data_IF_793262374266
#
_entry.id   IF_793262374266
#
_cell.length_a   1.000
_cell.length_b   1.000
_cell.length_c   1.000
_cell.angle_alpha   90.00
_cell.angle_beta   90.00
_cell.angle_gamma   90.00
#
_symmetry.space_group_name_H-M   'P 1'
#
loop_
_entity.id
_entity.type
_entity.pdbx_description
1 polymer ?
#
# COMPACT_ATOMS: atom_id res chain seq x y z
N UNK A 1 1.80 -3.36 -9.35
CA UNK A 1 2.73 -2.24 -9.44
C UNK A 1 4.02 -2.86 -9.11
N UNK A 2 4.44 -3.66 -8.32
CA UNK A 2 6.22 -4.28 -8.79
C UNK A 2 6.53 -3.83 -10.14
N UNK A 3 6.05 -4.72 -11.17
CA UNK A 3 6.14 -4.76 -12.85
C UNK A 3 6.71 -3.41 -13.09
N UNK A 4 5.32 -2.45 -13.11
CA UNK A 4 5.93 -1.31 -13.83
C UNK A 4 6.85 -0.29 -13.16
N UNK A 5 7.08 -0.29 -12.14
CA UNK A 5 8.68 0.05 -11.24
C UNK A 5 9.93 -0.93 -11.54
N UNK A 6 9.72 -2.04 -11.73
CA UNK A 6 11.10 -2.84 -12.36
C UNK A 6 11.03 -2.58 -13.65
N UNK A 7 10.11 -2.65 -14.48
CA UNK A 7 10.41 -2.18 -16.00
C UNK A 7 10.47 -1.12 -16.62
N UNK A 8 10.92 0.06 -15.86
CA UNK A 8 10.74 1.16 -15.56
C UNK A 8 10.03 1.87 -15.92
N UNK A 9 9.14 1.98 -16.28
CA UNK A 9 7.70 2.02 -17.27
C UNK A 9 7.34 3.63 -16.44
N UNK A 10 7.08 3.80 -15.06
CA UNK A 10 6.93 4.95 -14.42
C UNK A 10 8.09 5.95 -14.51
N UNK A 11 9.08 5.69 -14.04
CA UNK A 11 10.45 6.42 -14.56
C UNK A 11 10.49 7.09 -15.44
N UNK A 12 10.40 6.10 -17.23
CA UNK A 12 10.27 6.96 -18.54
C UNK A 12 9.18 7.39 -18.87
N UNK A 13 8.29 7.16 -18.28
CA UNK A 13 6.69 8.51 -18.43
C UNK A 13 6.95 9.42 -17.91
N UNK A 14 7.64 9.59 -16.77
CA UNK A 14 8.15 10.45 -16.23
C UNK A 14 9.26 11.49 -16.65
N UNK A 15 9.91 10.96 -17.04
CA UNK A 15 10.60 11.73 -17.97
C UNK A 15 10.25 11.88 -19.07
N UNK A 16 9.22 11.61 -20.31
CA UNK A 16 8.48 11.67 -20.91
C UNK A 16 7.59 13.42 -20.59
N UNK A 17 7.41 13.56 -19.45
CA UNK A 17 6.10 14.47 -19.01
C UNK A 17 7.27 15.40 -18.98
N UNK A 18 8.57 15.55 -18.00
CA UNK A 18 9.01 16.31 -17.86
C UNK A 18 9.86 17.26 -19.06
N UNK A 19 9.78 16.41 -20.04
CA UNK A 19 10.33 16.80 -21.41
C UNK A 19 9.58 17.63 -21.91
N UNK A 20 8.12 17.62 -21.87
CA UNK A 20 6.89 18.27 -22.83
C UNK A 20 6.28 19.13 -21.33
N UNK A 21 6.92 19.38 -20.15
CA UNK A 21 6.18 20.27 -18.99
C UNK A 21 7.52 21.17 -18.63
N UNK A 22 7.76 22.07 -19.05
CA UNK A 22 8.87 22.79 -18.67
C UNK A 22 8.73 23.20 -16.83
N UNK A 23 7.26 23.61 -16.86
CA UNK A 23 7.28 24.20 -15.25
C UNK A 23 5.93 22.83 -14.94
N UNK A 24 6.13 22.96 -13.51
CA UNK A 24 4.66 22.55 -12.82
C UNK A 24 4.35 23.16 -12.07
N UNK A 25 2.97 22.80 -11.39
CA UNK A 25 2.11 23.49 -10.06
C UNK A 25 3.18 22.84 -8.95
N UNK A 26 3.36 23.47 -7.68
CA UNK A 26 3.83 23.60 -6.55
C UNK A 26 3.95 21.98 -6.07
N UNK A 27 4.97 21.69 -5.51
CA UNK A 27 4.36 19.86 -4.56
C UNK A 27 3.21 19.84 -4.50
N UNK A 28 2.86 20.82 -3.23
CA UNK A 28 1.08 20.29 -2.77
C UNK A 28 0.03 20.32 -3.16
N UNK A 29 0.08 20.92 -4.73
CA UNK A 29 -0.83 21.06 -5.87
C UNK A 29 -1.02 19.89 -6.66
N UNK A 30 0.14 19.71 -7.39
CA UNK A 30 0.63 19.01 -8.06
C UNK A 30 -0.08 17.50 -8.20
N UNK A 31 -1.02 16.98 -9.03
CA UNK A 31 -1.76 16.21 -9.21
C UNK A 31 -1.96 15.53 -10.73
N UNK A 32 -1.45 14.08 -11.25
CA UNK A 32 -1.77 13.20 -12.43
C UNK A 32 -3.51 13.59 -12.72
N UNK A 33 -3.75 14.29 -13.70
CA UNK A 33 -4.68 14.35 -13.99
C UNK A 33 -5.51 12.93 -14.95
N UNK A 34 -6.65 13.07 -15.31
CA UNK A 34 -6.85 11.93 -16.12
C UNK A 34 -6.33 11.97 -17.32
N UNK A 35 -6.14 12.33 -18.19
CA UNK A 35 -5.37 12.48 -19.56
C UNK A 35 -4.18 12.16 -19.10
N UNK A 36 -3.60 12.86 -18.27
CA UNK A 36 -1.83 12.31 -18.07
C UNK A 36 -2.06 10.71 -17.84
N UNK A 37 -2.77 10.17 -17.13
CA UNK A 37 -3.09 8.79 -16.61
C UNK A 37 -3.33 8.15 -18.04
N UNK A 38 -4.46 8.38 -19.03
CA UNK A 38 -4.35 7.98 -19.87
C UNK A 38 -3.38 7.72 -20.97
N UNK A 39 -2.55 8.59 -20.87
CA UNK A 39 -1.53 8.43 -21.68
C UNK A 39 -0.51 8.10 -21.77
N UNK A 40 -0.43 7.67 -20.40
CA UNK A 40 0.80 6.64 -19.22
C UNK A 40 0.06 5.51 -19.21
N UNK A 41 -1.37 4.91 -19.63
CA UNK A 41 -2.20 3.64 -20.12
C UNK A 41 -1.75 3.33 -21.42
N UNK A 42 -2.09 4.44 -22.00
CA UNK A 42 -1.43 3.96 -23.85
C UNK A 42 0.05 3.76 -23.59
N UNK A 43 1.06 4.30 -23.20
CA UNK A 43 2.20 4.25 -23.19
C UNK A 43 2.59 2.60 -22.99
N UNK A 44 2.11 2.61 -21.88
CA UNK A 44 2.04 0.90 -21.20
C UNK A 44 1.86 -0.10 -22.05
N UNK A 45 0.71 0.25 -22.99
CA UNK A 45 -0.08 -0.94 -23.78
C UNK A 45 1.26 -0.91 -24.94
N UNK A 46 1.78 -0.03 -25.40
CA UNK A 46 2.63 0.17 -26.16
C UNK A 46 3.84 -0.90 -26.29
N UNK A 47 4.25 -0.11 -24.77
CA UNK A 47 5.38 -1.25 -24.55
C UNK A 47 5.37 -2.85 -24.24
N UNK A 48 4.15 -3.64 -24.60
CA UNK A 48 3.63 -4.73 -24.76
C UNK A 48 4.15 -5.30 -23.01
N UNK A 49 3.71 -4.80 -21.89
CA UNK A 49 3.84 -4.80 -20.78
C UNK A 49 2.91 -6.10 -20.21
N UNK A 50 3.86 -7.07 -19.58
CA UNK A 50 3.71 -8.63 -19.13
C UNK A 50 3.90 -8.88 -17.70
N UNK A 51 3.23 -9.09 -17.12
CA UNK A 51 3.28 -9.32 -15.60
C UNK A 51 2.79 -10.67 -15.13
N UNK A 52 2.86 -11.19 -14.07
CA UNK A 52 2.52 -12.90 -13.67
C UNK A 52 1.66 -12.04 -12.77
N UNK A 53 0.79 -12.89 -12.95
CA UNK A 53 -0.61 -13.53 -11.73
C UNK A 53 -0.54 -14.49 -11.33
N UNK A 54 -0.52 -14.44 -10.05
CA UNK A 54 -0.35 -15.28 -9.06
C UNK A 54 -1.59 -16.27 -9.01
N UNK A 55 -3.13 -15.38 -8.56
CA UNK A 55 -4.04 -15.60 -9.18
C UNK A 55 -3.90 -16.86 -10.50
N UNK A 56 -3.64 -16.64 -12.07
CA UNK A 56 -3.80 -17.61 -12.69
C UNK A 56 -2.53 -19.06 -12.82
N UNK A 57 -1.99 -18.55 -12.16
CA UNK A 57 -1.00 -19.72 -11.33
C UNK A 57 -1.46 -20.67 -10.08
N UNK A 58 -2.46 -20.18 -9.51
CA UNK A 58 -3.08 -20.60 -8.47
C UNK A 58 -3.93 -21.59 -8.97
N UNK A 59 -4.93 -21.26 -9.73
CA UNK A 59 -6.18 -21.86 -10.62
C UNK A 59 -5.44 -22.73 -11.28
N UNK A 60 -4.52 -22.76 -12.15
CA UNK A 60 -3.62 -23.65 -13.06
C UNK A 60 -3.29 -24.78 -12.00
N UNK A 61 -2.39 -24.41 -10.92
CA UNK A 61 -2.10 -25.36 -9.62
C UNK A 61 -3.71 -26.40 -9.26
N UNK A 62 -4.28 -25.58 -8.80
CA UNK A 62 -5.73 -26.18 -9.00
C UNK A 62 -6.38 -27.27 -9.71
N UNK A 63 -6.43 -26.40 -10.76
CA UNK A 63 -6.66 -26.93 -11.84
C UNK A 63 -6.08 -28.60 -11.94
N UNK A 64 -4.81 -28.63 -12.29
CA UNK A 64 -4.10 -29.84 -11.77
C UNK A 64 -4.14 -30.41 -11.10
N UNK A 65 -4.60 -30.41 -9.78
CA UNK A 65 -4.65 -31.30 -8.83
C UNK A 65 -6.38 -31.98 -8.75
N UNK A 66 -7.18 -31.22 -9.18
CA UNK A 66 -8.57 -31.70 -9.55
C UNK A 66 -8.40 -32.98 -10.46
N UNK A 67 -7.91 -32.53 -11.24
CA UNK A 67 -7.51 -33.44 -12.63
C UNK A 67 -7.02 -34.56 -12.06
N UNK A 68 -5.80 -34.54 -11.09
CA UNK A 68 -4.89 -35.82 -9.98
C UNK A 68 -6.39 -36.48 -9.35
N UNK A 69 -6.96 -35.88 -8.47
CA UNK A 69 -8.15 -36.20 -7.89
C UNK A 69 -9.36 -37.07 -8.14
N UNK A 70 -9.65 -36.79 -10.01
CA UNK A 70 -10.72 -36.83 -10.34
C UNK A 70 -12.32 -35.82 -10.69
N UNK A 71 -11.58 -35.21 -9.94
CA UNK A 71 -12.82 -34.12 -9.88
C UNK A 71 -13.14 -33.27 -11.08
N UNK A 72 -11.90 -33.03 -11.88
CA UNK A 72 -12.15 -31.48 -12.73
C UNK A 72 -12.90 -32.40 -13.68
N UNK A 73 -13.89 -33.53 -14.28
CA UNK A 73 -14.63 -33.65 -15.18
C UNK A 73 -15.95 -33.22 -14.63
N UNK A 74 -16.32 -33.13 -13.84
CA UNK A 74 -17.62 -32.64 -12.61
C UNK A 74 -17.43 -31.20 -12.33
N UNK A 75 -16.20 -30.56 -12.85
CA UNK A 75 -16.34 -29.42 -11.95
C UNK A 75 -15.77 -28.18 -13.73
N UNK A 76 -15.55 -28.65 -13.86
CA UNK A 76 -14.70 -28.55 -15.62
C UNK A 76 -15.78 -27.00 -16.32
N UNK A 77 -17.02 -26.98 -15.98
CA UNK A 77 -17.60 -25.47 -16.15
C UNK A 77 -17.44 -24.36 -15.39
N UNK A 78 -16.90 -24.73 -14.37
CA UNK A 78 -16.73 -23.90 -12.94
C UNK A 78 -15.64 -23.15 -13.14
N UNK A 79 -14.57 -24.15 -13.91
CA UNK A 79 -12.78 -23.95 -14.01
C UNK A 79 -12.72 -23.13 -15.30
N UNK A 80 -13.73 -23.31 -16.42
CA UNK A 80 -13.57 -22.57 -17.58
C UNK A 80 -14.33 -20.99 -16.77
N UNK A 81 -15.36 -21.26 -15.98
CA UNK A 81 -15.70 -19.82 -15.87
C UNK A 81 -14.65 -18.68 -14.99
N UNK A 82 -14.40 -19.44 -14.14
CA UNK A 82 -13.55 -18.80 -13.34
C UNK A 82 -11.93 -18.41 -14.03
N UNK A 83 -11.33 -19.43 -14.63
CA UNK A 83 -10.43 -19.05 -15.90
C UNK A 83 -10.65 -17.67 -16.70
N UNK A 84 -12.00 -17.85 -17.10
CA UNK A 84 -12.05 -16.54 -18.09
C UNK A 84 -12.48 -15.11 -16.78
N UNK A 85 -13.46 -14.99 -16.35
CA UNK A 85 -13.24 -14.32 -14.97
C UNK A 85 -12.01 -13.87 -14.43
N UNK A 86 -11.00 -14.54 -14.50
CA UNK A 86 -9.49 -14.39 -13.76
C UNK A 86 -8.46 -13.97 -14.85
N UNK A 87 -9.22 -14.06 -16.25
CA UNK A 87 -8.61 -13.70 -16.99
C UNK A 87 -7.62 -12.74 -16.81
N UNK A 88 -6.34 -12.62 -17.16
CA UNK A 88 -5.23 -11.33 -17.41
C UNK A 88 -6.46 -9.95 -18.50
N UNK A 89 -6.43 -8.71 -18.03
CA UNK A 89 -6.87 -7.90 -18.19
C UNK A 89 -6.23 -6.43 -17.85
N UNK A 90 -5.24 -5.89 -18.53
CA UNK A 90 -4.55 -5.16 -18.37
C UNK A 90 -4.87 -3.77 -18.13
N UNK A 91 -5.99 -3.26 -18.91
CA UNK A 91 -6.90 -1.91 -18.43
C UNK A 91 -7.43 -2.20 -17.32
N UNK A 92 -7.99 -2.99 -16.92
CA UNK A 92 -8.87 -3.78 -15.53
C UNK A 92 -8.16 -3.15 -14.54
N UNK A 93 -7.08 -3.99 -14.69
CA UNK A 93 -5.88 -3.87 -13.59
C UNK A 93 -5.07 -2.78 -13.34
N UNK A 94 -5.18 -1.83 -14.83
CA UNK A 94 -4.91 -0.14 -14.22
C UNK A 94 -5.77 0.42 -13.98
N UNK A 95 -6.84 0.20 -14.02
CA UNK A 95 -7.94 1.21 -13.42
C UNK A 95 -8.23 0.68 -11.77
N UNK A 96 -8.12 -0.19 -11.79
CA UNK A 96 -8.40 -1.28 -10.34
C UNK A 96 -7.07 0.03 -9.30
N UNK A 97 -5.44 -0.12 -9.95
CA UNK A 97 -4.55 0.54 -9.03
C UNK A 97 -4.30 1.35 -9.66
N UNK A 98 -5.76 2.77 -9.80
CA UNK A 98 -4.84 3.80 -10.83
C UNK A 98 -4.66 5.05 -9.81
N UNK A 99 -5.29 5.28 -8.35
CA UNK A 99 -4.90 5.97 -7.53
C UNK A 99 -3.18 5.74 -7.08
N UNK A 100 -2.96 4.56 -6.94
CA UNK A 100 -1.63 4.28 -6.36
C UNK A 100 -0.31 4.25 -7.59
N UNK A 101 -0.84 3.94 -8.94
CA UNK A 101 -0.02 4.35 -10.09
C UNK A 101 0.03 6.27 -10.01
N UNK A 102 -1.22 6.89 -9.67
CA UNK A 102 -1.24 8.12 -10.26
C UNK A 102 -0.03 8.74 -9.18
N UNK A 103 -0.23 7.97 -8.19
CA UNK A 103 0.58 8.81 -6.86
C UNK A 103 2.31 8.38 -7.13
N UNK A 104 2.18 6.87 -7.61
CA UNK A 104 3.92 6.92 -7.86
C UNK A 104 4.71 7.72 -9.05
N UNK A 105 3.30 8.19 -9.87
CA UNK A 105 4.24 8.78 -11.08
C UNK A 105 4.12 10.35 -10.05
N UNK A 106 3.42 10.82 -9.75
CA UNK A 106 3.62 11.69 -9.16
C UNK A 106 4.99 12.35 -8.27
N UNK A 107 4.91 11.03 -7.56
CA UNK A 107 6.15 11.51 -7.13
C UNK A 107 7.44 11.72 -7.87
N UNK A 108 7.50 10.70 -8.82
CA UNK A 108 8.82 10.62 -9.60
C UNK A 108 8.77 11.71 -10.25
N UNK A 109 7.70 12.36 -10.67
CA UNK A 109 7.77 13.44 -11.85
C UNK A 109 8.20 14.90 -10.34
N UNK A 110 7.55 15.01 -9.49
CA UNK A 110 7.73 15.53 -8.37
C UNK A 110 9.36 16.01 -7.89
N UNK A 111 9.90 14.55 -7.46
CA UNK A 111 11.17 14.15 -7.71
C UNK A 111 11.89 15.14 -8.54
N UNK A 112 11.82 15.40 -9.72
CA UNK A 112 12.88 15.88 -10.82
C UNK A 112 12.56 17.65 -11.05
N UNK A 113 11.40 18.20 -10.33
CA UNK A 113 11.58 19.80 -9.92
C UNK A 113 11.96 19.75 -8.91
N UNK A 114 11.64 19.18 -7.82
CA UNK A 114 11.54 19.60 -6.70
C UNK A 114 11.80 18.97 -5.28
N UNK A 115 13.02 18.20 -5.83
CA UNK A 115 14.03 17.09 -5.58
C UNK A 115 13.17 16.50 -4.31
N UNK A 116 14.04 15.83 -3.28
CA UNK A 116 13.46 14.86 -2.31
C UNK A 116 12.70 15.73 -1.26
N UNK A 117 12.62 16.85 -0.91
CA UNK A 117 11.71 17.60 -0.38
C UNK A 117 10.31 17.68 -1.14
N UNK A 118 10.33 17.85 -2.26
CA UNK A 118 8.94 17.81 -2.88
C UNK A 118 8.50 15.94 -3.11
N UNK A 119 9.17 14.99 -3.44
CA UNK A 119 8.74 13.89 -3.19
C UNK A 119 7.97 13.81 -2.07
N UNK A 120 8.49 13.93 -0.72
CA UNK A 120 8.52 13.52 0.62
C UNK A 120 6.94 14.59 0.63
N UNK A 121 6.85 15.88 0.36
CA UNK A 121 5.63 16.76 0.41
C UNK A 121 4.27 15.91 -0.43
N UNK A 122 5.13 15.28 -1.26
CA UNK A 122 3.79 14.56 -2.19
C UNK A 122 3.25 12.96 -1.57
N UNK A 123 4.09 12.54 -0.78
CA UNK A 123 4.14 11.47 -0.18
C UNK A 123 3.11 11.59 0.44
N UNK A 124 3.48 12.41 1.43
CA UNK A 124 2.54 13.05 3.18
C UNK A 124 1.09 13.27 2.75
N UNK A 125 0.80 13.47 1.19
CA UNK A 125 -0.76 14.20 0.67
C UNK A 125 -1.83 13.45 1.31
N UNK A 126 -1.38 11.99 1.74
CA UNK A 126 -3.04 11.17 1.83
C UNK A 126 -2.21 9.97 3.34
N UNK A 127 -1.17 11.07 3.86
CA UNK A 127 -0.82 10.27 4.85
C UNK A 127 -2.11 10.83 6.22
N UNK A 128 -2.49 9.60 6.33
CA UNK A 128 -4.13 9.83 7.76
C UNK A 128 -3.37 9.94 8.80
N UNK A 129 -2.38 9.15 9.43
CA UNK A 129 -1.57 9.49 10.61
C UNK A 129 -1.09 10.80 10.75
N UNK A 130 -0.48 11.83 9.39
CA UNK A 130 -0.11 12.88 9.61
C UNK A 130 -1.37 14.13 10.03
N UNK A 131 -2.60 13.73 9.13
CA UNK A 131 -3.57 14.36 9.14
C UNK A 131 -4.78 14.57 10.87
N UNK A 132 -4.28 12.79 11.23
CA UNK A 132 -4.83 13.11 12.45
C UNK A 132 -4.22 14.06 13.41
N UNK A 133 -2.46 13.75 13.06
CA UNK A 133 -1.79 14.50 14.12
C UNK A 133 -2.07 15.85 13.89
N UNK A 134 -2.08 16.59 12.87
CA UNK A 134 -2.29 18.09 12.83
C UNK A 134 -4.17 18.22 13.02
N UNK A 135 -5.00 17.43 12.98
CA UNK A 135 -6.28 16.94 13.73
C UNK A 135 -5.87 17.65 15.36
N UNK A 136 -4.89 16.97 16.01
CA UNK A 136 -4.95 17.11 17.42
C UNK A 136 -4.62 18.00 17.72
N UNK A 137 -2.89 18.74 17.23
CA UNK A 137 -2.33 19.65 17.76
C UNK A 137 -3.00 21.43 17.44
N UNK A 138 -4.23 20.96 16.35
CA UNK A 138 -4.86 22.21 15.82
C UNK A 138 -6.26 22.26 17.17
N UNK A 139 -6.96 21.29 17.16
CA UNK A 139 -7.58 20.99 18.27
C UNK A 139 -6.68 21.18 19.92
N UNK A 140 -6.88 22.62 20.32
CA UNK A 140 -6.57 22.59 21.46
C UNK A 140 -6.89 21.83 22.96
N UNK A 141 -8.02 21.53 22.87
CA UNK A 141 -8.79 21.01 23.92
C UNK A 141 -8.36 19.80 23.95
N UNK A 142 -8.89 19.51 22.50
CA UNK A 142 -8.56 17.46 22.39
C UNK A 142 -6.79 16.96 22.99
N UNK A 143 -5.57 17.66 22.53
CA UNK A 143 -4.84 18.15 22.86
C UNK A 143 -4.03 18.33 24.60
N UNK A 144 -5.11 19.10 24.69
CA UNK A 144 -4.80 19.58 26.32
C UNK A 144 -5.67 18.20 27.03
N UNK A 145 -6.57 17.88 26.68
CA UNK A 145 -7.10 16.25 27.09
C UNK A 145 -6.22 15.29 26.95
N UNK A 146 -5.55 14.90 25.99
CA UNK A 146 -4.76 14.02 25.61
C UNK A 146 -3.13 13.92 26.99
N UNK A 147 -2.78 15.12 26.81
CA UNK A 147 -1.76 15.36 27.87
C UNK A 147 -2.31 15.67 29.23
N UNK A 148 -3.32 15.70 29.50
CA UNK A 148 -3.74 15.73 31.12
C UNK A 148 -3.23 14.45 31.87
N UNK A 149 -2.60 14.18 32.85
CA UNK A 149 -2.69 12.85 33.38
C UNK A 149 -4.12 12.39 33.66
N UNK A 150 -4.09 10.58 33.24
CA UNK A 150 -5.76 10.02 32.98
C UNK A 150 -6.18 10.85 34.68
N UNK A 151 -7.63 11.09 34.82
CA UNK A 151 -7.68 11.19 36.08
C UNK A 151 -8.38 10.01 36.30
N UNK A 152 -7.44 10.03 37.70
CA UNK A 152 -7.77 8.46 38.48
C UNK A 152 -8.91 9.21 39.07
N UNK A 153 -9.98 8.52 38.05
CA UNK A 153 -11.33 8.86 39.05
C UNK A 153 -11.37 7.21 39.23
N UNK A 154 -11.31 6.71 40.79
CA UNK A 154 -11.58 5.72 41.49
C UNK A 154 -11.84 4.09 40.54
N UNK A 155 -10.65 3.93 39.94
CA UNK A 155 -9.88 2.40 39.97
C UNK A 155 -9.76 1.87 41.20
N UNK A 156 -11.17 1.35 42.12
CA UNK A 156 -10.49 0.64 42.69
C UNK A 156 -9.32 -0.15 43.11
N UNK A 157 -8.50 -0.17 44.34
CA UNK A 157 -7.12 -0.83 44.48
C UNK A 157 -7.17 -2.31 44.05
N UNK A 158 -8.29 -3.01 43.91
CA UNK A 158 -8.47 -4.01 43.22
C UNK A 158 -8.35 -4.42 41.95
N UNK A 159 -8.65 -3.15 41.09
CA UNK A 159 -8.55 -2.84 39.70
C UNK A 159 -7.18 -2.53 39.34
N UNK A 160 -6.70 -1.98 39.91
CA UNK A 160 -5.27 -1.75 39.72
C UNK A 160 -4.45 -2.86 40.22
N UNK A 161 -4.50 -3.88 40.56
CA UNK A 161 -3.60 -5.27 41.07
C UNK A 161 -4.34 -6.02 40.26
N UNK A 162 -5.48 -6.05 39.48
CA UNK A 162 -5.43 -7.04 38.15
C UNK A 162 -4.94 -6.44 36.89
N UNK A 163 -4.95 -5.07 36.58
CA UNK A 163 -4.07 -4.12 35.46
C UNK A 163 -2.71 -4.61 35.25
N UNK A 164 -1.86 -4.72 36.31
CA UNK A 164 -0.68 -5.05 37.12
C UNK A 164 0.11 -5.51 36.39
N UNK A 165 -0.26 -7.14 36.34
CA UNK A 165 0.62 -8.12 35.91
C UNK A 165 0.86 -8.65 34.47
N UNK A 166 -0.27 -8.21 33.48
CA UNK A 166 0.31 -8.60 31.90
C UNK A 166 1.60 -7.96 31.47
N UNK A 167 1.95 -6.56 32.19
CA UNK A 167 3.20 -5.92 31.14
C UNK A 167 4.46 -6.24 32.16
N UNK A 168 4.71 -7.21 33.64
CA UNK A 168 5.46 -7.41 34.24
C UNK A 168 5.59 -8.98 33.86
N UNK A 169 4.75 -9.61 33.55
CA UNK A 169 4.70 -11.21 33.07
C UNK A 169 5.79 -11.42 31.49
N UNK A 170 5.48 -10.52 30.94
CA UNK A 170 5.94 -10.10 29.21
C UNK A 170 7.84 -10.02 29.51
N UNK A 171 7.97 -8.83 30.36
CA UNK A 171 9.54 -8.76 30.67
C UNK A 171 10.61 -9.85 31.30
N UNK A 172 9.83 -10.46 32.29
CA UNK A 172 10.42 -11.65 33.16
C UNK A 172 10.44 -12.78 31.82
N UNK A 173 9.36 -12.95 31.13
CA UNK A 173 9.90 -14.01 30.15
C UNK A 173 10.72 -14.05 29.20
N UNK A 174 10.91 -12.62 28.74
CA UNK A 174 11.90 -12.51 27.84
C UNK A 174 13.19 -12.64 28.34
N UNK A 175 13.14 -12.40 29.46
CA UNK A 175 14.74 -12.45 30.55
C UNK A 175 15.36 -14.28 30.87
N UNK A 176 14.37 -14.72 30.55
CA UNK A 176 14.77 -16.47 31.04
C UNK A 176 15.17 -17.27 29.98
N UNK A 177 14.48 -16.73 28.98
CA UNK A 177 15.25 -17.66 27.64
C UNK A 177 16.53 -16.59 27.05
N UNK A 178 17.28 -16.18 27.54
CA UNK A 178 18.51 -15.27 27.42
C UNK A 178 20.18 -16.37 27.88
N UNK A 179 19.36 -17.12 29.24
CA UNK A 179 20.74 -17.51 29.66
C UNK A 179 20.18 -19.16 29.73
N UNK A 180 19.75 -19.90 29.35
CA UNK A 180 19.76 -21.10 29.07
C UNK A 180 20.49 -21.35 27.21
N UNK A 181 20.88 -20.53 26.86
CA UNK A 181 21.90 -21.03 25.51
C UNK A 181 23.81 -20.74 25.99
N UNK A 182 23.99 -20.33 27.15
CA UNK A 182 25.28 -19.84 27.50
C UNK A 182 25.61 -20.73 28.88
N UNK A 183 25.54 -22.36 28.34
CA UNK A 183 26.21 -23.47 29.18
C UNK A 183 26.50 -24.26 28.46
#
# INVERSE_FOLDING_TARGET
LFYLVNDNLIFNYATDYCLKHPTIPSAEKFEITDADYADFKAMVKKADFKYDQQTEKMLKNLKEMAEFEGYLTDASKEFEALEKKLSHNLDRDLDHFSKDIKSMIAVEIIKRYYFQRGSIIQQLKDDDDLKEAVNILTAQAKYKEMLSAPTVTSMSLQQRKEAAPVFLSTATRANEHVYDEIV
#
